data_IF_252934091315
#
_entry.id   IF_252934091315
#
_cell.length_a   1.000
_cell.length_b   1.000
_cell.length_c   1.000
_cell.angle_alpha   90.00
_cell.angle_beta   90.00
_cell.angle_gamma   90.00
#
_symmetry.space_group_name_H-M   'P 1'
#
loop_
_entity.id
_entity.type
_entity.pdbx_description
1 polymer ?
#
# COMPACT_ATOMS: atom_id res chain seq x y z
N UNK A 1 -20.40 -15.42 25.20
CA UNK A 1 -18.94 -15.74 24.32
C UNK A 1 -18.91 -14.82 22.95
N UNK A 2 -20.17 -14.93 22.15
CA UNK A 2 -20.18 -14.34 21.20
C UNK A 2 -20.14 -12.98 20.67
N UNK A 3 -20.78 -12.51 22.10
CA UNK A 3 -21.07 -10.99 22.29
C UNK A 3 -19.81 -10.28 22.54
N UNK A 4 -18.86 -10.51 23.04
CA UNK A 4 -17.31 -10.25 23.67
C UNK A 4 -16.93 -10.03 22.31
N UNK A 5 -16.91 -11.23 21.40
CA UNK A 5 -16.07 -11.69 20.37
C UNK A 5 -16.39 -10.02 19.02
N UNK A 6 -17.87 -9.75 19.04
CA UNK A 6 -18.68 -8.76 18.34
C UNK A 6 -17.98 -7.75 18.48
N UNK A 7 -17.98 -6.87 20.11
CA UNK A 7 -17.67 -6.00 20.64
C UNK A 7 -16.38 -5.21 20.03
N UNK A 8 -15.59 -6.79 20.46
CA UNK A 8 -14.02 -6.64 20.24
C UNK A 8 -13.83 -6.40 18.90
N UNK A 9 -14.09 -6.83 17.97
CA UNK A 9 -13.83 -6.83 16.22
C UNK A 9 -14.67 -5.64 16.40
N UNK A 10 -15.84 -5.10 16.59
CA UNK A 10 -16.37 -3.78 16.18
C UNK A 10 -15.18 -2.57 16.66
N UNK A 11 -14.75 -2.44 18.21
CA UNK A 11 -13.81 -1.87 18.61
C UNK A 11 -12.79 -1.53 17.93
N UNK A 12 -11.93 -2.59 17.47
CA UNK A 12 -10.60 -2.76 16.84
C UNK A 12 -11.17 -1.89 15.45
N UNK A 13 -12.23 -2.23 14.45
CA UNK A 13 -12.97 -1.58 13.32
C UNK A 13 -13.02 0.01 13.49
N UNK A 14 -13.22 0.42 14.66
CA UNK A 14 -13.27 2.16 14.69
C UNK A 14 -11.87 2.35 15.36
N UNK A 15 -10.89 1.95 15.65
CA UNK A 15 -9.47 2.41 16.06
C UNK A 15 -9.05 2.15 14.99
N UNK A 16 -8.97 1.53 13.59
CA UNK A 16 -8.80 1.36 12.43
C UNK A 16 -9.30 2.41 11.75
N UNK A 17 -10.32 3.02 11.55
CA UNK A 17 -10.91 3.64 10.98
C UNK A 17 -10.57 5.15 11.61
N UNK A 18 -10.30 5.55 12.76
CA UNK A 18 -10.17 6.56 13.27
C UNK A 18 -8.77 7.02 13.13
N UNK A 19 -7.43 5.89 13.04
CA UNK A 19 -6.55 5.98 12.52
C UNK A 19 -6.60 6.45 10.93
N UNK A 20 -6.77 5.97 10.11
CA UNK A 20 -6.71 6.39 8.74
C UNK A 20 -7.55 7.73 8.69
N UNK A 21 -8.52 8.02 9.01
CA UNK A 21 -9.05 9.46 9.28
C UNK A 21 -7.40 9.90 9.29
N UNK A 22 -7.33 10.15 10.54
CA UNK A 22 -6.19 10.90 11.08
C UNK A 22 -4.77 11.14 10.20
N UNK A 23 -4.37 9.55 9.91
CA UNK A 23 -3.04 9.84 9.07
C UNK A 23 -3.51 10.58 7.88
N UNK A 24 -5.20 10.02 6.73
CA UNK A 24 -5.27 11.20 5.94
C UNK A 24 -4.91 12.68 5.87
N UNK A 25 -5.62 13.45 7.24
CA UNK A 25 -5.49 14.22 7.07
C UNK A 25 -3.98 14.91 7.48
N UNK A 26 -3.20 14.26 8.28
CA UNK A 26 -1.85 14.04 8.32
C UNK A 26 -0.60 14.61 7.09
N UNK A 27 -1.18 13.41 6.02
CA UNK A 27 -0.46 13.32 5.10
C UNK A 27 -0.80 14.34 3.76
N UNK A 28 -2.46 14.88 3.74
CA UNK A 28 -2.68 16.19 2.93
C UNK A 28 -2.36 17.28 3.67
N UNK A 29 -1.64 17.22 5.03
CA UNK A 29 -1.37 18.84 5.21
C UNK A 29 0.34 18.80 4.86
N UNK A 30 0.79 17.33 5.08
CA UNK A 30 2.48 17.37 5.36
C UNK A 30 2.83 17.19 3.38
N UNK A 31 2.16 16.96 2.27
CA UNK A 31 2.53 16.86 1.70
C UNK A 31 1.85 18.59 0.19
N UNK A 32 1.11 19.39 1.08
CA UNK A 32 0.43 20.58 0.68
C UNK A 32 1.84 21.26 0.10
N UNK A 33 2.24 21.38 -0.77
CA UNK A 33 2.99 22.74 -2.02
C UNK A 33 4.26 21.48 -1.88
N UNK A 34 4.44 20.57 -1.82
CA UNK A 34 5.39 19.84 -2.05
C UNK A 34 5.18 19.45 -3.85
N UNK A 35 6.96 19.60 -4.44
CA UNK A 35 6.42 19.29 -5.82
C UNK A 35 7.43 17.96 -6.27
N UNK A 36 8.30 17.99 -5.39
CA UNK A 36 8.92 16.24 -5.22
C UNK A 36 8.63 15.32 -5.35
N UNK A 37 8.24 14.75 -5.89
CA UNK A 37 7.38 13.55 -5.95
C UNK A 37 8.09 12.14 -4.97
N UNK A 38 9.58 12.50 -5.11
CA UNK A 38 10.25 11.31 -4.17
C UNK A 38 10.46 11.74 -2.92
N UNK A 39 10.32 13.01 -2.57
CA UNK A 39 9.69 13.81 -0.84
C UNK A 39 8.58 13.36 -0.65
N UNK A 40 7.72 13.91 -1.43
CA UNK A 40 6.47 13.37 -1.22
C UNK A 40 5.81 11.56 -0.95
N UNK A 41 6.34 10.59 -1.79
CA UNK A 41 6.40 9.39 -1.80
C UNK A 41 7.16 8.61 -0.20
N UNK A 42 8.69 9.65 0.07
CA UNK A 42 9.62 9.07 1.46
C UNK A 42 8.28 9.02 2.49
N UNK A 43 8.03 10.48 2.80
CA UNK A 43 7.57 10.94 3.84
C UNK A 43 6.09 10.36 4.18
N UNK A 44 4.93 10.14 2.94
CA UNK A 44 4.11 9.48 2.86
C UNK A 44 4.04 7.50 3.29
N UNK A 45 5.21 7.18 3.00
CA UNK A 45 5.64 5.75 3.22
C UNK A 45 5.94 5.99 4.84
N UNK A 46 6.54 6.84 5.58
CA UNK A 46 7.06 6.98 6.58
C UNK A 46 5.40 6.91 7.88
N UNK A 47 4.65 8.16 6.85
CA UNK A 47 3.37 8.21 8.04
C UNK A 47 2.56 7.21 8.32
N UNK A 48 2.38 6.48 7.05
CA UNK A 48 1.53 4.90 7.16
C UNK A 48 2.17 3.83 8.10
N UNK A 49 3.49 3.99 7.43
CA UNK A 49 4.15 2.38 8.29
C UNK A 49 4.51 2.72 9.62
N UNK A 50 4.49 4.21 9.95
CA UNK A 50 4.44 4.83 11.11
C UNK A 50 3.22 4.41 12.28
N UNK A 51 2.19 4.79 11.48
CA UNK A 51 1.04 5.07 12.25
C UNK A 51 -0.22 3.53 12.14
N UNK A 52 0.30 2.87 11.00
CA UNK A 52 -0.57 1.44 10.92
C UNK A 52 0.62 0.19 11.26
N UNK A 53 1.49 0.28 11.35
CA UNK A 53 2.40 -0.77 11.90
C UNK A 53 2.84 -1.93 10.98
N UNK A 54 2.44 -1.88 9.55
CA UNK A 54 2.97 -2.27 8.24
C UNK A 54 4.15 -3.22 8.43
N UNK A 55 4.33 -4.08 8.10
CA UNK A 55 5.65 -4.97 8.29
C UNK A 55 6.34 -4.26 6.94
N UNK A 56 6.21 -4.05 5.90
CA UNK A 56 6.70 -3.46 4.61
C UNK A 56 5.81 -2.45 4.24
N UNK A 57 6.18 -0.86 3.67
CA UNK A 57 5.59 0.07 3.09
C UNK A 57 6.03 0.77 2.06
N UNK A 58 6.30 0.49 1.09
CA UNK A 58 6.93 1.31 0.11
C UNK A 58 6.00 1.72 -1.63
N UNK A 59 6.94 2.39 -2.48
CA UNK A 59 6.20 2.58 -3.44
C UNK A 59 7.27 2.06 -4.47
N UNK A 60 6.76 1.29 -5.93
CA UNK A 60 7.46 1.44 -7.10
C UNK A 60 7.06 2.06 -7.98
N UNK A 61 7.55 2.57 -8.81
CA UNK A 61 7.36 4.17 -9.72
C UNK A 61 8.14 3.13 -11.35
N UNK A 62 6.75 3.77 -11.95
CA UNK A 62 6.82 3.11 -13.35
C UNK A 62 7.99 3.95 -14.46
N UNK A 63 8.75 2.93 -14.91
CA UNK A 63 10.51 3.38 -15.47
C UNK A 63 10.30 2.13 -17.07
N UNK A 64 10.03 2.90 -18.18
CA UNK A 64 9.95 2.03 -19.15
C UNK A 64 8.92 0.59 -19.25
N UNK A 65 9.20 -0.36 -19.16
CA UNK A 65 8.80 -1.59 -18.77
C UNK A 65 8.46 -2.23 -18.01
N UNK A 66 9.19 -1.65 -16.58
CA UNK A 66 8.99 -2.63 -15.41
C UNK A 66 8.94 -1.03 -14.50
N UNK A 67 8.76 -1.55 -12.83
CA UNK A 67 8.40 -1.11 -11.89
C UNK A 67 9.91 -0.93 -10.87
N UNK A 68 10.07 0.25 -10.68
CA UNK A 68 11.76 0.33 -10.11
C UNK A 68 11.56 0.81 -8.72
N UNK A 69 12.30 0.05 -8.09
CA UNK A 69 12.21 0.59 -6.27
C UNK A 69 11.80 1.89 -5.86
N UNK A 70 11.43 2.63 -5.09
CA UNK A 70 10.76 3.71 -4.70
C UNK A 70 11.37 4.34 -3.27
N UNK A 71 11.15 4.72 -2.83
CA UNK A 71 11.03 5.14 -1.32
C UNK A 71 10.00 4.28 -0.23
N UNK A 72 10.77 3.71 0.63
CA UNK A 72 10.22 2.72 1.14
C UNK A 72 10.79 2.78 2.84
N UNK A 73 9.62 1.78 3.44
CA UNK A 73 10.27 1.58 5.24
C UNK A 73 9.74 -0.19 5.36
N UNK A 74 11.11 -0.51 6.01
CA UNK A 74 11.00 -1.50 6.31
C UNK A 74 12.19 -2.54 5.52
N UNK A 75 12.47 -4.11 5.63
CA UNK A 75 13.91 -4.68 5.17
C UNK A 75 13.84 -4.31 3.58
N UNK A 76 15.14 -4.93 3.44
CA UNK A 76 15.07 -4.62 1.52
C UNK A 76 14.54 -5.09 0.90
N UNK A 77 14.02 -5.11 -0.70
CA UNK A 77 12.89 -5.20 -1.20
C UNK A 77 13.92 -5.64 -2.99
N UNK A 78 12.80 -6.20 -3.61
CA UNK A 78 13.73 -6.55 -5.09
C UNK A 78 13.34 -5.04 -5.52
N UNK A 79 14.26 -5.10 -6.37
CA UNK A 79 14.37 -3.33 -7.16
C UNK A 79 13.63 -2.81 -8.50
N UNK A 80 13.40 -4.29 -9.15
CA UNK A 80 12.92 -4.39 -10.62
C UNK A 80 12.09 -5.34 -10.93
N UNK A 81 10.64 -4.56 -10.80
CA UNK A 81 9.44 -5.93 -11.03
C UNK A 81 9.36 -5.91 -12.55
N UNK A 82 9.22 -6.90 -13.29
CA UNK A 82 8.62 -6.78 -14.59
C UNK A 82 7.32 -6.15 -14.89
N UNK A 83 6.56 -5.70 -16.13
CA UNK A 83 5.28 -5.32 -16.08
C UNK A 83 4.38 -6.71 -15.81
N UNK A 84 3.31 -6.92 -15.22
CA UNK A 84 2.18 -7.95 -15.31
C UNK A 84 3.06 -9.15 -14.16
N UNK A 85 4.14 -8.96 -13.99
CA UNK A 85 4.31 -9.70 -12.76
C UNK A 85 4.54 -9.67 -11.18
N UNK A 86 4.38 -10.63 -10.74
CA UNK A 86 3.78 -10.25 -9.02
C UNK A 86 2.35 -9.19 -8.73
N UNK A 87 1.91 -9.49 -7.81
CA UNK A 87 0.87 -8.65 -7.30
C UNK A 87 1.60 -6.94 -7.54
N UNK A 88 2.78 -6.24 -7.26
CA UNK A 88 2.48 -4.90 -7.78
C UNK A 88 3.17 -4.69 -9.68
N UNK A 89 3.47 -5.94 -10.52
CA UNK A 89 2.68 -5.54 -11.66
C UNK A 89 2.11 -6.02 -12.15
N UNK A 90 0.70 -6.62 -11.75
CA UNK A 90 -0.04 -7.11 -12.00
C UNK A 90 -1.42 -6.28 -11.67
N UNK A 91 -1.27 -5.37 -10.21
CA UNK A 91 -1.98 -4.21 -10.43
C UNK A 91 -1.96 -2.93 -11.07
N UNK A 92 -0.37 -2.91 -11.53
CA UNK A 92 -0.06 -2.00 -12.59
C UNK A 92 -1.01 -2.47 -13.76
N UNK A 93 -0.42 -3.53 -14.08
CA UNK A 93 -1.37 -4.05 -15.63
C UNK A 93 -2.73 -3.87 -15.73
N UNK A 94 -3.68 -4.12 -14.36
CA UNK A 94 -5.07 -4.46 -14.59
C UNK A 94 -5.75 -2.93 -13.73
N UNK A 95 -4.52 -2.01 -13.73
CA UNK A 95 -4.79 -0.17 -13.23
C UNK A 95 -5.82 -0.57 -11.72
N UNK A 96 -5.77 -1.33 -11.21
CA UNK A 96 -6.95 -1.80 -10.16
C UNK A 96 -6.06 -2.00 -8.67
N UNK A 97 -6.51 -1.74 -7.56
CA UNK A 97 -6.46 -2.25 -6.48
C UNK A 97 -6.50 -3.58 -5.87
N UNK A 98 -4.98 -4.51 -5.95
CA UNK A 98 -5.13 -6.06 -5.70
C UNK A 98 -5.41 -6.33 -3.99
N UNK A 99 -6.06 -6.17 -2.92
CA UNK A 99 -5.52 -7.22 -2.07
C UNK A 99 -5.39 -8.34 -1.61
N UNK A 100 -4.41 -9.42 -1.44
CA UNK A 100 -4.14 -10.67 -1.71
C UNK A 100 -4.04 -11.06 0.08
N UNK A 101 -5.15 -12.04 0.19
CA UNK A 101 -5.18 -12.25 1.98
C UNK A 101 -3.86 -13.40 1.82
N UNK A 102 -3.30 -14.06 0.84
CA UNK A 102 -2.46 -14.83 1.21
C UNK A 102 -1.53 -15.04 0.05
N UNK A 103 -0.51 -14.50 0.18
CA UNK A 103 0.61 -14.23 -1.22
C UNK A 103 1.34 -15.62 -1.53
N UNK A 104 0.80 -16.83 -1.35
CA UNK A 104 1.42 -17.87 -1.32
C UNK A 104 0.33 -18.38 -2.50
N UNK A 105 -0.96 -18.02 -2.21
CA UNK A 105 -1.94 -18.38 -3.27
C UNK A 105 -2.20 -17.69 -4.39
N UNK A 106 -1.33 -16.35 -4.48
CA UNK A 106 -1.26 -15.77 -5.87
C UNK A 106 -0.62 -15.89 -6.80
N UNK A 107 -1.34 -16.45 -7.82
CA UNK A 107 -0.01 -16.71 -8.99
C UNK A 107 0.88 -15.84 -9.76
N UNK A 108 1.91 -16.73 -9.88
CA UNK A 108 3.19 -15.38 -10.29
C UNK A 108 3.44 -14.60 -8.97
N UNK A 109 3.36 -14.92 -8.09
CA UNK A 109 3.71 -13.84 -6.65
C UNK A 109 5.11 -13.91 -6.24
N UNK A 110 5.92 -12.95 -6.71
CA UNK A 110 7.22 -12.28 -6.74
C UNK A 110 7.61 -12.32 -4.79
N UNK A 111 8.53 -13.16 -4.28
CA UNK A 111 8.23 -13.14 -3.29
C UNK A 111 10.04 -12.37 -2.75
N UNK A 112 9.54 -10.97 -2.32
CA UNK A 112 10.71 -10.34 -2.35
C UNK A 112 11.10 -10.15 -1.06
N UNK A 113 10.30 -10.97 0.24
CA UNK A 113 10.37 -11.03 1.40
C UNK A 113 9.86 -12.58 2.06
N UNK A 114 10.29 -13.71 2.37
CA UNK A 114 9.99 -14.56 2.66
C UNK A 114 8.93 -14.58 4.43
N UNK A 115 8.72 -12.61 4.81
CA UNK A 115 8.13 -12.91 5.78
C UNK A 115 7.02 -12.08 5.42
N UNK A 116 6.45 -12.10 4.06
CA UNK A 116 5.29 -11.21 3.86
C UNK A 116 4.41 -12.40 3.67
N UNK A 117 3.07 -12.49 4.38
CA UNK A 117 2.02 -13.23 4.16
C UNK A 117 0.61 -12.72 3.80
N UNK A 118 0.52 -11.33 3.79
CA UNK A 118 -0.67 -10.78 2.77
C UNK A 118 -0.07 -9.63 2.55
N UNK A 119 -1.06 -9.07 1.17
CA UNK A 119 0.04 -7.30 0.43
C UNK A 119 -1.09 -6.81 0.20
N UNK A 120 -1.44 -5.43 -0.10
CA UNK A 120 -2.14 -4.61 -0.52
C UNK A 120 -1.44 -3.74 -1.42
N UNK A 121 -1.74 -3.79 -2.81
CA UNK A 121 -1.00 -3.00 -3.73
C UNK A 121 -2.01 -1.64 -4.48
N UNK A 122 -1.53 -0.66 -3.99
CA UNK A 122 -2.36 0.35 -4.70
C UNK A 122 -2.11 0.99 -5.88
N UNK A 123 -2.48 1.34 -7.53
CA UNK A 123 -2.07 1.99 -8.17
C UNK A 123 -2.17 3.61 -8.00
N UNK A 124 -1.20 4.17 -8.59
CA UNK A 124 -0.89 5.82 -8.50
C UNK A 124 -1.39 5.81 -9.89
N UNK A 125 -2.15 7.22 -10.31
CA UNK A 125 -2.53 7.59 -11.40
C UNK A 125 -2.30 9.30 -11.74
N UNK A 126 -1.48 9.59 -12.97
CA UNK A 126 -1.35 10.79 -13.21
C UNK A 126 -2.64 11.55 -13.13
N UNK A 127 -3.19 12.74 -14.39
CA UNK A 127 -3.85 13.70 -14.45
C UNK A 127 -4.32 12.61 -15.85
N UNK A 128 -3.61 12.62 -16.65
CA UNK A 128 -3.98 11.71 -17.91
C UNK A 128 -4.49 10.63 -17.38
N UNK A 129 -4.57 10.14 -16.32
CA UNK A 129 -5.16 8.81 -15.90
C UNK A 129 -3.81 7.65 -16.03
N UNK A 130 -3.11 7.85 -16.82
CA UNK A 130 -1.83 6.43 -16.71
C UNK A 130 -1.61 6.25 -15.46
N UNK A 131 -1.38 4.84 -15.10
CA UNK A 131 0.01 4.70 -13.72
C UNK A 131 1.55 4.81 -13.96
N UNK A 132 1.76 5.77 -12.60
CA UNK A 132 2.84 6.11 -12.54
C UNK A 132 3.93 5.73 -11.07
N UNK A 133 2.40 5.25 -10.75
CA UNK A 133 3.41 4.01 -9.38
C UNK A 133 2.83 3.13 -8.77
N UNK A 134 2.57 2.23 -7.96
CA UNK A 134 2.00 1.58 -7.10
C UNK A 134 2.61 1.75 -5.76
N UNK A 135 1.74 2.13 -4.77
CA UNK A 135 1.68 1.62 -3.67
C UNK A 135 1.44 0.13 -2.64
N UNK A 136 2.58 0.08 -2.67
CA UNK A 136 2.95 -1.73 -1.74
C UNK A 136 3.00 -1.97 -0.51
N UNK A 137 2.17 -2.70 0.47
CA UNK A 137 2.06 -2.52 1.61
C UNK A 137 2.13 -4.40 1.84
N UNK A 138 3.51 -4.86 2.58
CA UNK A 138 2.79 -6.20 3.40
C UNK A 138 2.68 -6.39 4.49
N UNK A 139 1.93 -7.69 5.02
CA UNK A 139 2.39 -8.17 6.10
C UNK A 139 2.68 -9.48 6.71
N UNK A 140 3.15 -9.41 7.45
CA UNK A 140 3.58 -10.52 8.68
C UNK A 140 2.67 -11.96 8.69
N UNK A 141 0.82 -10.93 8.78
CA UNK A 141 -0.05 -11.92 8.73
C UNK A 141 -0.69 -12.51 7.94
N UNK A 142 -1.87 -13.49 7.53
CA UNK A 142 -2.75 -13.89 6.45
C UNK A 142 -3.85 -12.35 6.86
N UNK A 143 -4.68 -12.07 6.14
CA UNK A 143 -5.82 -11.18 5.48
C UNK A 143 -6.02 -10.15 6.26
N UNK A 144 -4.68 -9.23 6.42
CA UNK A 144 -4.49 -8.30 7.32
C UNK A 144 -5.11 -7.38 6.68
N UNK A 145 -5.68 -6.92 5.15
CA UNK A 145 -5.87 -5.90 4.45
C UNK A 145 -7.41 -5.99 4.13
N UNK A 146 -8.40 -5.43 4.37
CA UNK A 146 -9.89 -5.57 4.17
C UNK A 146 -10.26 -4.26 3.38
N UNK A 147 -10.85 -3.98 2.65
CA UNK A 147 -12.21 -3.11 2.26
C UNK A 147 -11.61 -1.31 2.50
N UNK A 148 -11.81 -1.10 4.08
CA UNK A 148 -11.32 -0.21 4.66
C UNK A 148 -9.80 0.28 4.53
N UNK A 149 -9.14 -0.95 4.16
CA UNK A 149 -7.20 -0.53 3.89
C UNK A 149 -7.77 0.17 2.25
N UNK A 150 -8.07 -0.35 1.60
CA UNK A 150 -8.20 -0.27 -0.01
C UNK A 150 -8.75 1.31 0.06
N UNK A 151 -10.25 1.72 0.79
CA UNK A 151 -10.92 2.96 0.84
C UNK A 151 -9.93 4.34 1.13
N UNK A 152 -9.31 3.45 1.91
CA UNK A 152 -8.50 5.01 2.34
C UNK A 152 -7.17 4.96 1.74
N UNK A 153 -6.52 4.14 1.22
CA UNK A 153 -5.15 3.74 1.24
C UNK A 153 -4.96 4.29 -1.15
N UNK A 154 -6.45 4.20 -1.10
CA UNK A 154 -6.78 4.87 -2.82
C UNK A 154 -6.98 6.44 -2.04
N UNK A 155 -7.67 6.31 -1.43
CA UNK A 155 -7.85 7.87 -0.87
C UNK A 155 -6.30 8.90 -0.91
N UNK A 156 -5.30 7.99 0.33
CA UNK A 156 -4.28 8.88 0.14
C UNK A 156 -3.38 9.00 -0.91
N UNK A 157 -3.44 8.12 -1.91
CA UNK A 157 -2.83 7.71 -3.08
C UNK A 157 -3.60 8.90 -4.16
N UNK A 158 -4.46 9.03 -4.17
CA UNK A 158 -5.19 10.20 -4.93
C UNK A 158 -4.91 11.69 -4.29
N UNK A 159 -4.41 11.99 -3.46
CA UNK A 159 -3.90 13.03 -2.77
C UNK A 159 -2.42 13.09 -3.37
N UNK A 160 -1.71 12.29 -4.06
CA UNK A 160 -0.23 12.49 -4.30
C UNK A 160 -0.18 12.84 -6.09
N UNK A 161 -1.27 12.86 -6.51
CA UNK A 161 -1.31 13.69 -7.64
C UNK A 161 -0.41 14.74 -8.51
#
# INVERSE_FOLDING_TARGET
>A
MRENVYLCTHKMRMEKKEKYILLTEQIRNLIEGETDRVAVMANVCAAIHQEMGFFWTGFYRVKGDELVLGPFQGPVACMHIPFGNGVCGSAWKRRETIVVPDVEQFPGHIACSSLSRSEIVVPLFSEEGEVTAVLDIDSKELATFDDMDRQYLEAICRLMK
#
